data_IF_490408049018
#
_entry.id   IF_490408049018
#
_cell.length_a   1.000
_cell.length_b   1.000
_cell.length_c   1.000
_cell.angle_alpha   90.00
_cell.angle_beta   90.00
_cell.angle_gamma   90.00
#
_symmetry.space_group_name_H-M   'P 1'
#
loop_
_entity.id
_entity.type
_entity.pdbx_description
1 polymer ?
#
# COMPACT_ATOMS: atom_id res chain seq x y z
N UNK A 1 39.98 10.38 9.88
CA UNK A 1 38.69 10.58 9.73
C UNK A 1 38.19 12.15 9.54
N UNK A 2 37.40 12.86 8.37
CA UNK A 2 37.06 13.94 9.09
C UNK A 2 36.27 14.40 9.41
N UNK A 3 35.95 15.26 10.46
CA UNK A 3 34.51 15.36 11.38
C UNK A 3 33.40 15.98 10.63
N UNK A 4 33.50 16.09 9.39
CA UNK A 4 32.56 16.43 8.25
C UNK A 4 32.10 15.59 7.92
N UNK A 5 32.71 14.25 7.31
CA UNK A 5 32.24 12.86 7.08
C UNK A 5 31.63 12.36 8.46
N UNK A 6 31.92 12.60 8.98
CA UNK A 6 31.20 11.72 10.30
C UNK A 6 29.83 12.10 10.68
N UNK A 7 29.43 13.44 10.75
CA UNK A 7 28.54 14.20 10.91
C UNK A 7 27.24 13.85 9.49
N UNK A 8 27.68 13.80 7.81
CA UNK A 8 27.16 13.23 7.03
C UNK A 8 26.56 11.69 7.65
N UNK A 9 27.37 10.88 7.66
CA UNK A 9 27.39 9.65 7.86
C UNK A 9 26.42 9.29 8.94
N UNK A 10 26.29 9.79 10.24
CA UNK A 10 25.51 10.13 11.17
C UNK A 10 23.69 10.78 10.88
N UNK A 11 23.87 11.79 10.13
CA UNK A 11 22.81 12.70 9.58
C UNK A 11 22.03 11.20 8.25
N UNK A 12 22.84 10.68 7.68
CA UNK A 12 22.56 9.41 6.84
C UNK A 12 21.98 8.39 7.20
N UNK A 13 22.47 7.69 8.25
CA UNK A 13 22.33 6.99 9.03
C UNK A 13 20.54 6.73 10.16
N UNK A 14 20.87 8.09 10.83
CA UNK A 14 19.53 8.37 10.97
C UNK A 14 18.33 8.28 10.10
N UNK A 15 18.01 9.32 8.94
CA UNK A 15 17.32 9.27 7.68
C UNK A 15 16.72 7.86 7.28
N UNK A 16 18.02 6.75 7.05
CA UNK A 16 17.69 5.60 6.23
C UNK A 16 16.95 5.21 7.80
N UNK A 17 17.36 4.97 9.04
CA UNK A 17 16.28 4.61 10.14
C UNK A 17 15.04 4.87 10.25
N UNK A 18 14.58 6.23 10.07
CA UNK A 18 13.11 6.57 10.39
C UNK A 18 12.81 6.43 9.01
N UNK A 19 13.42 6.53 7.77
CA UNK A 19 12.22 6.10 6.43
C UNK A 19 12.23 4.52 6.10
N UNK A 20 13.05 3.25 7.27
CA UNK A 20 12.69 1.93 7.30
C UNK A 20 11.52 1.81 8.47
N UNK A 21 11.52 2.58 9.38
CA UNK A 21 10.46 2.53 10.17
C UNK A 21 9.61 3.11 10.05
N UNK A 22 8.78 3.80 9.00
CA UNK A 22 8.15 4.81 8.16
C UNK A 22 7.33 3.52 7.14
N UNK A 23 8.51 2.88 6.59
CA UNK A 23 7.96 2.40 5.59
C UNK A 23 7.38 0.48 5.92
N UNK A 24 8.05 0.36 6.84
CA UNK A 24 7.30 -0.76 8.15
C UNK A 24 6.28 -0.46 8.42
N UNK A 25 5.77 0.50 9.13
CA UNK A 25 4.27 1.29 9.47
C UNK A 25 3.74 1.15 8.65
N UNK A 26 3.92 1.50 7.42
CA UNK A 26 2.72 1.76 5.88
C UNK A 26 2.57 0.56 5.67
N UNK A 27 3.70 -0.56 5.20
CA UNK A 27 3.13 -1.69 5.20
C UNK A 27 2.73 -2.54 5.88
N UNK A 28 3.03 -2.49 7.12
CA UNK A 28 2.08 -3.23 8.38
C UNK A 28 0.81 -2.72 8.40
N UNK A 29 0.30 -1.40 8.25
CA UNK A 29 -0.97 -0.93 7.71
C UNK A 29 -1.53 -1.29 6.29
N UNK A 30 -1.23 -1.17 5.37
CA UNK A 30 -1.44 -1.40 4.20
C UNK A 30 -2.25 -3.46 4.01
N UNK A 31 -1.00 -3.87 4.70
CA UNK A 31 -1.18 -5.07 5.02
C UNK A 31 -2.61 -5.96 6.01
N UNK A 32 -2.56 -4.81 6.62
CA UNK A 32 -3.76 -5.16 7.80
C UNK A 32 -5.75 -4.67 7.13
N UNK A 33 -4.88 -3.58 6.58
CA UNK A 33 -6.51 -2.51 6.23
C UNK A 33 -6.92 -3.52 4.38
N UNK A 34 -6.13 -4.30 3.62
CA UNK A 34 -6.31 -4.87 2.78
C UNK A 34 -6.74 -6.03 3.01
N UNK A 35 -6.15 -7.11 3.95
CA UNK A 35 -6.53 -8.23 4.62
C UNK A 35 -8.13 -8.46 4.67
N UNK A 36 -8.24 -7.28 6.17
CA UNK A 36 -9.80 -6.93 6.59
C UNK A 36 -10.52 -6.71 4.99
N UNK A 37 -10.13 -6.13 4.34
CA UNK A 37 -11.45 -5.67 3.07
C UNK A 37 -11.39 -7.29 2.35
N UNK A 38 -10.20 -7.47 1.94
CA UNK A 38 -10.66 -8.91 1.46
C UNK A 38 -11.23 -9.79 2.03
N UNK A 39 -11.34 -9.93 3.82
CA UNK A 39 -11.48 -11.21 4.39
C UNK A 39 -13.16 -11.02 4.25
N UNK A 40 -13.75 -9.45 4.32
CA UNK A 40 -15.03 -9.25 4.24
C UNK A 40 -15.72 -9.73 3.12
N UNK A 41 -15.04 -8.85 1.94
CA UNK A 41 -14.93 -9.48 -0.18
C UNK A 41 -15.15 -10.91 0.16
N UNK A 42 -14.63 -11.84 0.25
CA UNK A 42 -14.36 -12.93 0.13
C UNK A 42 -15.26 -14.35 1.40
N UNK A 43 -16.17 -13.56 2.26
CA UNK A 43 -16.71 -14.21 3.27
C UNK A 43 -16.03 -15.01 4.22
N UNK A 44 -14.96 -14.51 4.59
CA UNK A 44 -13.75 -15.61 5.40
C UNK A 44 -13.21 -16.95 5.04
N UNK A 45 -13.34 -16.86 4.01
CA UNK A 45 -12.76 -17.81 3.21
C UNK A 45 -11.39 -18.55 3.80
N UNK A 46 -11.26 -19.85 4.08
CA UNK A 46 -10.03 -20.28 4.55
C UNK A 46 -9.80 -21.70 3.69
N UNK A 47 -8.64 -21.80 3.46
CA UNK A 47 -8.09 -23.19 2.48
C UNK A 47 -6.62 -23.64 3.51
N UNK A 48 -6.50 -24.98 3.71
CA UNK A 48 -5.48 -25.53 4.44
C UNK A 48 -4.84 -24.65 5.49
N UNK A 49 -6.59 -23.77 6.59
CA UNK A 49 -6.27 -23.29 7.58
C UNK A 49 -5.42 -21.41 7.42
N UNK A 50 -4.64 -21.47 6.51
CA UNK A 50 -5.31 -20.42 5.94
C UNK A 50 -6.14 -19.35 5.32
N UNK A 51 -6.24 -17.95 5.28
CA UNK A 51 -7.20 -16.90 5.02
C UNK A 51 -6.28 -16.20 3.41
N UNK A 52 -7.20 -17.25 2.53
CA UNK A 52 -6.84 -16.20 1.37
C UNK A 52 -7.01 -14.82 1.46
N UNK A 53 -7.44 -14.29 1.89
CA UNK A 53 -7.45 -12.44 2.22
C UNK A 53 -5.80 -12.27 3.00
N UNK A 54 -5.37 -13.36 3.77
CA UNK A 54 -4.08 -12.67 4.20
C UNK A 54 -3.22 -13.06 3.35
N UNK A 55 -2.86 -14.51 2.30
CA UNK A 55 -2.43 -14.40 1.36
C UNK A 55 -2.33 -13.41 -0.23
N UNK A 56 -3.59 -12.90 -0.45
CA UNK A 56 -4.10 -12.02 -1.17
C UNK A 56 -3.08 -10.47 -0.78
N UNK A 57 -3.69 -10.07 0.82
CA UNK A 57 -3.46 -8.97 1.00
C UNK A 57 -1.24 -8.79 1.32
N UNK A 58 -1.11 -10.30 1.40
CA UNK A 58 0.81 -10.29 1.64
C UNK A 58 1.25 -9.35 0.17
N UNK A 59 0.50 -10.51 -1.00
CA UNK A 59 0.92 -10.13 -2.38
C UNK A 59 0.63 -8.84 -2.68
N UNK A 60 -0.23 -8.26 -1.96
CA UNK A 60 -0.30 -6.87 -2.96
C UNK A 60 0.50 -6.03 -2.58
N UNK A 61 0.98 -6.00 -0.72
CA UNK A 61 1.36 -4.98 -0.15
C UNK A 61 2.92 -5.50 -0.73
N UNK A 62 2.91 -7.02 -0.74
CA UNK A 62 4.66 -6.87 -1.11
C UNK A 62 5.36 -6.29 -2.61
N UNK A 63 4.06 -6.03 -3.11
CA UNK A 63 4.12 -5.56 -5.00
C UNK A 63 4.45 -4.06 -4.76
N UNK A 64 3.40 -3.02 -3.83
CA UNK A 64 3.55 -2.27 -3.54
C UNK A 64 4.96 -1.45 -2.69
N UNK A 65 5.58 -2.32 -1.81
CA UNK A 65 7.18 -2.28 -1.45
C UNK A 65 7.44 -2.48 -2.04
N UNK A 66 7.81 -3.48 -2.86
CA UNK A 66 8.86 -3.87 -4.17
C UNK A 66 8.93 -2.47 -5.30
N UNK A 67 7.66 -1.60 -5.39
CA UNK A 67 8.04 -0.31 -6.33
C UNK A 67 8.41 0.80 -5.39
N UNK A 68 8.46 0.53 -4.46
CA UNK A 68 8.44 1.57 -3.53
C UNK A 68 10.03 1.70 -3.02
N UNK A 69 10.40 0.58 -3.23
CA UNK A 69 12.02 -0.08 -2.86
C UNK A 69 12.85 0.63 -4.11
N UNK A 70 12.18 0.52 -5.70
CA UNK A 70 12.46 0.98 -7.09
C UNK A 70 12.47 2.38 -7.11
N UNK A 71 11.31 2.81 -6.63
CA UNK A 71 11.90 4.22 -6.72
C UNK A 71 12.77 5.17 -5.99
N UNK A 72 12.98 5.10 -4.57
CA UNK A 72 14.12 5.37 -3.69
C UNK A 72 15.26 4.71 -4.02
N UNK A 73 15.68 3.82 -4.80
CA UNK A 73 16.93 3.26 -5.34
C UNK A 73 17.34 3.83 -6.77
N UNK A 74 18.06 4.83 -6.45
CA UNK A 74 18.40 5.72 -7.65
C UNK A 74 19.56 5.19 -8.80
N UNK A 75 18.70 4.41 -9.82
CA UNK A 75 19.54 3.72 -10.69
C UNK A 75 20.24 4.53 -11.73
N UNK A 76 21.51 4.96 -11.02
CA UNK A 76 22.52 6.02 -11.66
C UNK A 76 23.37 5.15 -13.22
N UNK A 77 23.37 3.78 -13.65
CA UNK A 77 24.17 3.28 -14.66
C UNK A 77 23.10 2.82 -15.62
N UNK A 78 21.77 3.14 -15.59
CA UNK A 78 20.92 2.48 -16.98
C UNK A 78 20.90 4.04 -17.92
N UNK A 79 21.67 4.38 -18.34
CA UNK A 79 21.19 5.28 -19.79
C UNK A 79 20.67 4.51 -21.09
N UNK A 80 19.88 3.38 -20.71
CA UNK A 80 18.98 2.95 -21.64
C UNK A 80 17.96 2.95 -20.92
N UNK A 81 17.18 3.83 -21.55
CA UNK A 81 15.45 4.00 -20.68
C UNK A 81 15.06 2.58 -21.46
N UNK A 82 15.47 1.43 -21.17
CA UNK A 82 14.20 0.22 -20.87
C UNK A 82 12.88 1.24 -21.32
N UNK A 83 11.92 0.62 -21.87
CA UNK A 83 10.33 0.68 -22.09
C UNK A 83 9.89 -0.52 -21.20
N UNK A 84 10.39 -1.56 -20.44
CA UNK A 84 10.20 -2.19 -19.30
C UNK A 84 10.17 -1.69 -18.02
N UNK A 85 11.21 -0.62 -17.94
CA UNK A 85 10.71 0.23 -16.60
C UNK A 85 9.64 0.99 -16.46
N UNK A 86 8.99 1.66 -17.43
CA UNK A 86 7.89 2.17 -17.47
C UNK A 86 7.25 1.46 -17.18
N UNK A 87 6.88 -0.13 -17.71
CA UNK A 87 5.72 -0.93 -17.54
C UNK A 87 5.94 -1.55 -16.26
N UNK A 88 6.91 -1.24 -15.25
CA UNK A 88 7.38 -2.12 -14.11
C UNK A 88 6.66 -0.86 -13.17
N UNK A 89 6.66 0.70 -13.60
CA UNK A 89 6.03 1.56 -12.60
C UNK A 89 4.82 1.68 -12.73
N UNK A 90 4.21 1.54 -14.14
CA UNK A 90 2.73 1.67 -14.12
C UNK A 90 2.31 0.46 -13.20
N UNK A 91 2.67 -1.17 -13.05
CA UNK A 91 2.19 -1.92 -12.36
C UNK A 91 2.26 -1.67 -11.34
N UNK A 92 3.45 -0.44 -10.56
CA UNK A 92 3.37 -0.36 -8.93
C UNK A 92 2.82 0.94 -8.61
N UNK A 93 2.17 1.87 -10.07
CA UNK A 93 1.49 2.58 -9.49
C UNK A 93 0.12 2.03 -9.41
N UNK A 94 -0.56 1.16 -10.33
CA UNK A 94 -1.95 0.71 -10.51
C UNK A 94 -1.94 -0.12 -8.94
N UNK A 95 -0.73 -0.98 -8.61
CA UNK A 95 -0.97 -1.52 -7.01
C UNK A 95 -1.17 -0.64 -5.96
N UNK A 96 -0.69 0.49 -6.07
CA UNK A 96 -0.60 1.58 -5.24
C UNK A 96 -1.79 2.16 -4.72
N UNK A 97 -2.68 2.26 -6.18
CA UNK A 97 -3.85 2.64 -5.90
C UNK A 97 -4.52 1.74 -5.71
N UNK A 98 -4.21 0.70 -5.74
CA UNK A 98 -5.32 -0.51 -5.19
C UNK A 98 -5.61 -0.92 -3.89
N UNK A 99 -3.97 -0.60 -3.47
CA UNK A 99 -4.04 -0.54 -2.02
C UNK A 99 -4.37 0.57 -0.86
N UNK A 100 -4.82 1.59 -1.66
CA UNK A 100 -5.50 2.91 -1.31
C UNK A 100 -6.46 2.76 -1.04
N UNK A 101 -7.19 2.24 -2.41
CA UNK A 101 -8.82 1.95 -2.32
C UNK A 101 -9.36 0.68 -1.30
N UNK A 102 -8.38 -0.14 -1.13
CA UNK A 102 -8.62 -1.35 0.06
C UNK A 102 -8.62 -0.34 1.57
N UNK A 103 -7.24 0.54 1.90
CA UNK A 103 -7.64 0.84 3.29
C UNK A 103 -8.95 2.17 2.86
N UNK A 104 -9.03 2.48 2.01
CA UNK A 104 -10.91 3.47 2.09
C UNK A 104 -11.40 2.60 1.39
N UNK A 105 -11.98 1.36 2.02
CA UNK A 105 -12.86 0.52 1.95
C UNK A 105 -12.82 -0.02 2.96
N UNK A 106 -11.89 -0.93 3.68
CA UNK A 106 -11.59 -0.81 5.24
C UNK A 106 -12.38 0.23 6.36
N UNK A 107 -11.24 1.57 5.67
CA UNK A 107 -12.10 2.34 7.24
C UNK A 107 -13.42 2.93 6.72
N UNK A 108 -14.17 2.77 5.74
CA UNK A 108 -15.30 2.85 5.41
C UNK A 108 -16.61 2.24 6.07
N UNK A 109 -16.09 0.50 6.06
CA UNK A 109 -16.33 -0.19 6.86
C UNK A 109 -16.18 -0.05 8.06
N UNK A 110 -15.02 0.58 8.90
CA UNK A 110 -15.30 0.47 10.05
C UNK A 110 -15.81 1.72 10.88
N UNK A 111 -16.18 2.77 9.82
CA UNK A 111 -16.92 4.23 10.44
C UNK A 111 -18.63 3.99 10.17
N UNK A 112 -18.45 3.37 9.01
CA UNK A 112 -19.97 2.67 9.10
C UNK A 112 -21.10 2.70 10.14
N UNK A 113 -20.47 1.83 11.38
CA UNK A 113 -21.39 1.55 12.74
C UNK A 113 -21.36 3.06 13.50
N UNK A 114 -20.62 4.01 13.65
CA UNK A 114 -20.09 5.11 14.51
C UNK A 114 -21.67 5.97 14.09
N UNK A 115 -21.93 6.21 12.63
CA UNK A 115 -23.23 7.30 12.05
C UNK A 115 -22.01 8.43 12.25
N UNK A 116 -20.75 8.07 11.87
CA UNK A 116 -20.33 9.81 11.81
C UNK A 116 -20.39 10.39 10.22
N UNK A 117 -21.00 11.69 10.18
CA UNK A 117 -20.84 11.94 8.77
C UNK A 117 -19.68 12.46 8.66
N UNK A 118 -19.04 11.66 7.11
CA UNK A 118 -18.15 12.16 7.13
C UNK A 118 -17.50 13.31 5.71
N UNK A 119 -17.52 14.78 7.17
CA UNK A 119 -17.97 15.60 7.03
C UNK A 119 -16.33 16.49 5.93
N UNK A 120 -15.62 15.78 5.05
CA UNK A 120 -14.75 16.50 4.21
C UNK A 120 -14.31 15.39 3.10
N UNK A 121 -15.47 14.77 2.77
CA UNK A 121 -15.56 13.18 1.77
C UNK A 121 -15.80 14.06 0.10
N UNK A 122 -15.42 14.08 -0.70
CA UNK A 122 -15.82 14.24 -2.18
C UNK A 122 -17.22 12.92 -2.62
N UNK A 123 -16.92 11.83 -1.97
CA UNK A 123 -18.42 11.27 -2.00
C UNK A 123 -19.32 11.08 -0.66
N UNK A 124 -20.30 10.51 -1.05
CA UNK A 124 -21.36 10.40 0.25
C UNK A 124 -21.43 9.43 0.54
N UNK A 125 -21.21 8.48 1.95
CA UNK A 125 -21.62 7.83 2.63
C UNK A 125 -21.84 6.32 1.80
N UNK A 126 -23.09 6.76 0.91
CA UNK A 126 -23.82 6.02 0.36
C UNK A 126 -23.05 5.04 -1.21
N UNK A 127 -22.48 6.30 -1.50
CA UNK A 127 -21.79 6.74 -2.74
C UNK A 127 -20.46 5.69 -2.24
N UNK A 128 -19.75 5.55 -1.09
CA UNK A 128 -18.36 4.85 -0.64
C UNK A 128 -18.73 3.38 -0.76
N UNK A 129 -19.98 2.89 -0.62
CA UNK A 129 -20.11 1.53 -0.18
C UNK A 129 -20.83 1.20 -1.38
N UNK A 130 -21.10 1.69 -2.31
CA UNK A 130 -20.80 1.34 -3.68
C UNK A 130 -20.26 1.44 -4.95
N UNK A 131 -19.42 2.51 -4.71
CA UNK A 131 -18.01 2.82 -5.70
C UNK A 131 -17.09 1.86 -5.61
N UNK A 132 -16.60 1.62 -4.08
CA UNK A 132 -15.83 0.63 -3.39
C UNK A 132 -15.67 -1.05 -3.97
N UNK A 133 -16.63 -1.72 -3.76
CA UNK A 133 -16.46 -2.86 -4.20
C UNK A 133 -16.59 -2.77 -5.50
N UNK A 134 -16.68 -2.16 -6.51
CA UNK A 134 -16.59 -1.75 -8.25
C UNK A 134 -15.25 -1.97 -8.63
N UNK A 135 -14.75 -0.98 -7.99
CA UNK A 135 -12.80 -1.18 -7.66
C UNK A 135 -12.68 -2.33 -7.50
N UNK A 136 -12.69 -2.95 -6.80
CA UNK A 136 -12.47 -3.99 -5.95
C UNK A 136 -13.05 -5.41 -6.68
N UNK A 137 -13.70 -5.22 -7.55
CA UNK A 137 -14.55 -6.28 -8.32
C UNK A 137 -14.09 -5.99 -10.11
N UNK A 138 -13.66 -5.33 -10.29
CA UNK A 138 -12.45 -5.14 -11.89
C UNK A 138 -11.44 -5.01 -11.31
N UNK A 139 -11.43 -5.61 -10.20
CA UNK A 139 -10.20 -6.27 -9.63
C UNK A 139 -9.31 -7.95 -9.89
N UNK A 140 -10.95 -8.54 -9.46
CA UNK A 140 -10.89 -9.88 -9.59
C UNK A 140 -10.68 -10.45 -11.14
#
# INVERSE_FOLDING_TARGET
MNPQTALINRKTAVIGLILTVALLGFELFNFDTTRFALAQLMGGRRFLGLEWAGVLALAFSSLDFAGLVRVFTPEQELKQESPEIWWLTGAWLIGAALNATMTWYAMALLVAPLGAEIGAALFTHEQMLRTAPLFIALLV
#
